data_IF_229995041986
#
_entry.id   IF_229995041986
#
_cell.length_a   1.000
_cell.length_b   1.000
_cell.length_c   1.000
_cell.angle_alpha   90.00
_cell.angle_beta   90.00
_cell.angle_gamma   90.00
#
_symmetry.space_group_name_H-M   'P 1'
#
loop_
_entity.id
_entity.type
_entity.pdbx_description
1 polymer ?
#
# COMPACT_ATOMS: atom_id res chain seq x y z
N UNK A 1 -13.04 8.65 4.47
CA UNK A 1 -14.02 7.81 4.11
C UNK A 1 -13.40 6.31 4.11
N UNK A 2 -13.33 4.92 5.23
CA UNK A 2 -12.41 3.72 5.00
C UNK A 2 -13.31 3.22 3.30
N UNK A 3 -12.28 3.13 2.21
CA UNK A 3 -12.85 2.65 0.98
C UNK A 3 -12.43 1.22 0.87
N UNK A 4 -11.78 0.22 1.95
CA UNK A 4 -12.07 -0.93 2.45
C UNK A 4 -12.22 -1.40 3.78
N UNK A 5 -13.10 -1.98 4.22
CA UNK A 5 -13.28 -2.58 5.82
C UNK A 5 -13.34 -4.12 5.76
N UNK A 6 -12.26 -4.38 6.12
CA UNK A 6 -12.77 -5.94 6.66
C UNK A 6 -12.79 -6.22 8.46
N UNK A 7 -13.56 -6.90 8.51
CA UNK A 7 -14.56 -7.47 9.94
C UNK A 7 -14.54 -8.88 10.13
N UNK A 8 -13.04 -9.17 10.99
CA UNK A 8 -13.14 -10.28 11.64
C UNK A 8 -13.23 -11.52 10.62
N UNK A 9 -12.43 -10.97 9.36
CA UNK A 9 -12.34 -12.16 8.25
C UNK A 9 -11.25 -13.49 8.71
N UNK A 10 -12.05 -14.43 8.09
CA UNK A 10 -11.44 -15.42 8.34
C UNK A 10 -11.47 -16.26 7.22
N UNK A 11 -10.75 -16.78 6.38
CA UNK A 11 -10.36 -17.74 4.93
C UNK A 11 -9.95 -18.96 5.50
N UNK A 12 -10.60 -20.22 4.91
CA UNK A 12 -10.20 -21.68 4.90
C UNK A 12 -10.70 -22.45 3.67
N UNK A 13 -9.71 -22.78 3.27
CA UNK A 13 -9.67 -23.89 2.00
C UNK A 13 -9.85 -25.11 2.69
N UNK A 14 -10.43 -25.82 1.59
CA UNK A 14 -10.64 -27.35 1.60
C UNK A 14 -9.83 -28.14 0.13
N UNK A 15 -8.86 -28.74 0.95
CA UNK A 15 -8.01 -29.20 -0.09
C UNK A 15 -8.47 -31.23 0.34
N UNK A 16 -8.70 -31.55 -0.86
CA UNK A 16 -9.55 -32.67 0.08
C UNK A 16 -10.41 -33.29 1.39
N UNK A 17 -9.57 -33.88 1.82
CA UNK A 17 -10.04 -34.26 3.39
C UNK A 17 -8.83 -33.20 4.53
N UNK A 18 -8.16 -32.74 3.91
CA UNK A 18 -7.80 -31.23 4.92
C UNK A 18 -8.24 -29.68 4.76
N UNK A 19 -8.16 -29.21 5.73
CA UNK A 19 -8.55 -27.72 5.91
C UNK A 19 -7.31 -26.88 6.14
N UNK A 20 -7.25 -26.34 5.33
CA UNK A 20 -6.04 -25.10 5.77
C UNK A 20 -6.69 -24.02 5.98
N UNK A 21 -6.46 -23.34 7.40
CA UNK A 21 -6.63 -21.66 7.54
C UNK A 21 -5.80 -20.94 6.84
N UNK A 22 -6.55 -20.35 5.76
CA UNK A 22 -5.10 -18.80 5.31
C UNK A 22 -5.21 -18.14 5.56
N UNK A 23 -6.34 -17.50 6.10
CA UNK A 23 -6.63 -16.27 6.88
C UNK A 23 -7.17 -16.43 8.59
N UNK A 24 -7.13 -15.54 9.35
CA UNK A 24 -7.86 -16.25 10.75
C UNK A 24 -8.23 -14.51 11.45
N UNK A 25 -9.45 -14.08 11.61
CA UNK A 25 -9.21 -12.79 12.40
C UNK A 25 -9.30 -11.50 11.89
N UNK A 26 -8.78 -11.27 10.87
CA UNK A 26 -8.75 -10.40 9.92
C UNK A 26 -9.54 -9.16 10.15
N UNK A 27 -8.81 -8.11 10.64
CA UNK A 27 -9.65 -6.81 10.81
C UNK A 27 -9.09 -5.95 10.27
N UNK A 28 -8.97 -5.31 9.53
CA UNK A 28 -8.35 -3.85 8.80
C UNK A 28 -9.42 -2.62 8.36
N UNK A 29 -9.15 -1.54 8.05
CA UNK A 29 -9.41 -0.72 7.31
C UNK A 29 -8.48 0.12 6.42
N UNK A 30 -8.51 0.34 4.92
CA UNK A 30 -7.64 0.94 4.29
C UNK A 30 -8.60 2.53 3.87
N UNK A 31 -7.86 3.69 3.92
CA UNK A 31 -8.54 5.20 3.73
C UNK A 31 -7.98 5.42 1.80
N UNK A 32 -8.87 6.53 1.78
CA UNK A 32 -8.72 6.73 0.07
C UNK A 32 -7.78 7.00 -0.35
N UNK A 33 -6.89 6.89 -1.29
CA UNK A 33 -5.35 7.57 -1.21
C UNK A 33 -4.35 7.20 -0.61
N UNK A 34 -4.93 5.83 -0.01
CA UNK A 34 -4.23 5.57 0.95
C UNK A 34 -2.34 4.28 0.21
N UNK A 35 -1.17 4.50 0.32
CA UNK A 35 -0.33 3.64 -0.13
C UNK A 35 0.03 2.63 0.81
N UNK A 36 -0.62 1.51 1.14
CA UNK A 36 -0.59 0.73 2.04
C UNK A 36 0.14 -0.80 1.18
N UNK A 37 1.33 -1.44 2.30
CA UNK A 37 2.04 -2.48 1.98
C UNK A 37 1.39 -3.60 3.12
N UNK A 38 1.09 -4.49 2.70
CA UNK A 38 1.00 -5.89 3.75
C UNK A 38 2.28 -6.89 3.62
N UNK A 39 3.24 -7.26 4.17
CA UNK A 39 4.57 -7.97 3.94
C UNK A 39 4.24 -9.00 5.33
N UNK A 40 5.07 -9.61 4.65
CA UNK A 40 5.60 -11.45 5.43
C UNK A 40 6.21 -12.34 4.64
N UNK A 41 6.31 -13.49 5.37
CA UNK A 41 7.21 -14.38 4.58
C UNK A 41 6.18 -14.95 3.90
N UNK A 42 6.81 -16.32 2.49
CA UNK A 42 6.01 -16.54 1.95
C UNK A 42 5.00 -17.62 2.12
N UNK A 43 3.60 -17.79 2.11
CA UNK A 43 2.79 -18.44 2.45
C UNK A 43 2.09 -17.97 3.58
N UNK A 44 2.29 -16.62 4.34
CA UNK A 44 1.58 -15.92 5.48
C UNK A 44 0.21 -15.39 4.96
N UNK A 45 -0.27 -15.78 3.64
CA UNK A 45 -1.94 -15.55 3.41
C UNK A 45 -2.32 -13.88 2.72
N UNK A 46 -0.88 -13.49 2.51
CA UNK A 46 -0.61 -11.78 1.42
C UNK A 46 -1.59 -12.44 0.83
N UNK A 47 -1.44 -12.79 -0.41
CA UNK A 47 -2.20 -13.24 -1.58
C UNK A 47 -3.49 -13.31 -1.50
N UNK A 48 -3.82 -14.39 -0.57
CA UNK A 48 -5.31 -14.59 -0.19
C UNK A 48 -6.11 -13.44 0.74
N UNK A 49 -5.12 -12.46 1.40
CA UNK A 49 -5.55 -11.05 1.60
C UNK A 49 -6.28 -10.20 0.51
N UNK A 50 -5.24 -10.47 -0.44
CA UNK A 50 -5.16 -9.93 -1.73
C UNK A 50 -6.44 -9.92 -2.68
N UNK A 51 -6.30 -10.93 -2.63
CA UNK A 51 -7.84 -11.86 -3.54
C UNK A 51 -9.45 -11.51 -3.19
N UNK A 52 -9.04 -11.78 -1.43
CA UNK A 52 -10.54 -11.42 -1.03
C UNK A 52 -10.92 -9.75 -1.40
N UNK A 53 -10.11 -9.06 -0.80
CA UNK A 53 -9.76 -7.42 -1.11
C UNK A 53 -10.41 -7.18 -2.59
N UNK A 54 -9.92 -8.36 -3.69
CA UNK A 54 -10.44 -7.75 -5.09
C UNK A 54 -11.05 -8.46 -5.27
N UNK A 55 -11.99 -9.01 -4.69
CA UNK A 55 -13.16 -10.43 -5.13
C UNK A 55 -13.03 -11.14 -6.39
N UNK A 56 -11.51 -11.38 -5.80
CA UNK A 56 -11.94 -12.66 -7.32
C UNK A 56 -12.07 -13.45 -5.96
N UNK A 57 -12.09 -13.43 -4.32
CA UNK A 57 -12.66 -14.95 -3.64
C UNK A 57 -13.41 -14.44 -2.79
N UNK A 58 -13.89 -15.11 -1.78
CA UNK A 58 -15.16 -14.68 -0.82
C UNK A 58 -14.87 -15.04 0.38
N UNK A 59 -14.95 -14.77 1.44
CA UNK A 59 -14.50 -14.67 3.05
C UNK A 59 -15.29 -16.20 3.36
N UNK A 60 -14.65 -16.93 4.13
CA UNK A 60 -15.11 -17.94 4.93
C UNK A 60 -16.31 -17.71 5.96
N UNK A 61 -15.81 -16.39 7.05
CA UNK A 61 -16.44 -15.89 8.09
C UNK A 61 -16.02 -14.33 7.81
N UNK A 62 -16.91 -13.64 8.70
CA UNK A 62 -16.81 -12.16 8.70
C UNK A 62 -17.37 -11.12 7.50
N UNK A 63 -17.03 -9.71 7.25
CA UNK A 63 -17.43 -9.22 6.30
C UNK A 63 -16.37 -8.64 5.61
N UNK A 64 -16.52 -8.35 4.44
CA UNK A 64 -15.66 -6.72 3.85
C UNK A 64 -16.34 -6.38 3.05
N UNK A 65 -16.12 -4.78 2.94
CA UNK A 65 -16.87 -3.75 2.44
C UNK A 65 -15.92 -3.26 1.20
N UNK A 66 -16.17 -3.11 0.07
CA UNK A 66 -15.38 -2.36 -0.63
C UNK A 66 -16.08 -1.28 -1.03
N UNK A 67 -15.45 -0.10 -0.88
CA UNK A 67 -16.34 1.05 -1.31
C UNK A 67 -18.14 0.98 -0.89
N UNK A 68 -18.14 1.08 0.32
CA UNK A 68 -19.17 0.90 0.93
C UNK A 68 -19.93 -0.09 0.52
N UNK A 69 -19.72 -1.00 0.04
CA UNK A 69 -20.43 -2.49 -0.95
C UNK A 69 -19.95 -3.74 0.13
N UNK A 70 -20.94 -4.40 0.64
CA UNK A 70 -20.69 -5.67 1.12
C UNK A 70 -20.37 -6.61 0.02
N UNK A 71 -19.19 -7.29 0.17
CA UNK A 71 -18.87 -7.93 -0.65
C UNK A 71 -19.69 -9.36 -0.38
N UNK A 72 -19.75 -10.23 0.77
CA UNK A 72 -20.63 -11.21 1.24
C UNK A 72 -21.94 -11.12 0.40
N UNK A 73 -22.47 -12.11 0.43
CA UNK A 73 -23.53 -13.19 0.00
C UNK A 73 -23.86 -12.53 -1.47
N UNK A 74 -22.91 -12.21 -2.15
CA UNK A 74 -22.87 -11.58 -4.15
C UNK A 74 -22.63 -12.98 -4.57
N UNK A 75 -23.21 -12.44 -5.94
CA UNK A 75 -22.81 -13.41 -6.92
C UNK A 75 -21.27 -13.34 -7.81
N UNK A 76 -21.19 -14.44 -8.39
CA UNK A 76 -19.74 -14.11 -8.61
C UNK A 76 -19.76 -12.88 -9.95
N UNK A 77 -20.93 -12.37 -10.79
CA UNK A 77 -21.16 -11.52 -11.76
C UNK A 77 -21.44 -10.51 -11.23
N UNK A 78 -21.74 -10.28 -9.61
CA UNK A 78 -21.78 -9.05 -8.84
C UNK A 78 -20.63 -8.65 -8.69
N UNK A 79 -20.10 -9.43 -8.39
CA UNK A 79 -18.78 -9.37 -7.58
C UNK A 79 -17.71 -8.89 -8.84
N UNK A 80 -17.82 -9.73 -10.23
CA UNK A 80 -16.96 -9.29 -10.83
C UNK A 80 -17.28 -7.79 -11.59
N UNK A 81 -18.59 -6.93 -11.83
CA UNK A 81 -18.79 -5.85 -12.05
C UNK A 81 -18.40 -4.90 -10.88
N UNK A 82 -18.20 -5.39 -9.97
CA UNK A 82 -17.96 -4.37 -8.21
C UNK A 82 -16.62 -4.50 -8.70
N UNK A 83 -15.96 -5.32 -9.36
CA UNK A 83 -14.41 -5.43 -9.37
C UNK A 83 -13.82 -4.85 -10.46
N UNK A 84 -14.51 -4.37 -11.77
CA UNK A 84 -14.21 -3.99 -12.70
C UNK A 84 -13.98 -2.21 -12.87
N UNK A 85 -15.25 -1.98 -11.95
CA UNK A 85 -15.52 -0.93 -11.73
C UNK A 85 -14.64 0.12 -10.75
N UNK A 86 -14.12 -0.45 -9.62
CA UNK A 86 -13.35 -0.06 -8.40
C UNK A 86 -12.16 -0.81 -8.23
N UNK A 87 -11.42 -1.71 -8.76
CA UNK A 87 -10.24 -2.48 -8.33
C UNK A 87 -9.41 -2.53 -9.52
N UNK A 88 -8.21 -2.26 -10.35
CA UNK A 88 -7.20 -2.80 -10.87
C UNK A 88 -6.36 -3.14 -10.73
N UNK A 89 -5.81 -4.30 -11.23
CA UNK A 89 -4.67 -5.52 -10.69
C UNK A 89 -3.43 -5.45 -11.49
N UNK A 90 -2.23 -5.49 -10.61
CA UNK A 90 -0.89 -5.43 -11.20
C UNK A 90 -0.15 -6.53 -10.17
N UNK A 91 0.04 -7.72 -11.40
CA UNK A 91 0.49 -9.06 -11.00
C UNK A 91 2.21 -8.74 -11.25
N UNK A 92 2.58 -10.16 -9.89
CA UNK A 92 3.93 -10.10 -10.02
C UNK A 92 4.66 -10.42 -12.06
N UNK A 93 3.72 -11.57 -12.55
CA UNK A 93 3.76 -11.77 -13.73
C UNK A 93 3.49 -11.35 -14.91
N UNK A 94 3.42 -9.92 -14.59
CA UNK A 94 2.26 -9.10 -15.70
C UNK A 94 1.11 -9.34 -15.86
N UNK A 95 0.69 -11.05 -16.60
CA UNK A 95 -0.15 -11.54 -16.57
C UNK A 95 -0.83 -10.88 -18.27
N UNK A 96 0.10 -9.99 -18.98
CA UNK A 96 -0.38 -9.67 -20.13
C UNK A 96 -0.70 -11.11 -21.53
N UNK A 97 -1.89 -10.68 -22.56
CA UNK A 97 -2.14 -11.57 -23.44
C UNK A 97 -0.63 -11.08 -23.99
N UNK A 98 -0.65 -12.56 -24.69
CA UNK A 98 0.63 -12.75 -25.57
C UNK A 98 0.63 -12.42 -26.76
N UNK A 99 -0.73 -12.53 -27.04
CA UNK A 99 -1.62 -12.22 -28.85
C UNK A 99 -1.95 -10.80 -29.09
N UNK A 100 -1.87 -9.71 -27.87
CA UNK A 100 -2.09 -8.89 -27.98
C UNK A 100 -1.04 -7.76 -28.01
N UNK A 101 -1.28 -6.49 -28.68
CA UNK A 101 -0.35 -5.10 -28.78
C UNK A 101 -0.21 -5.00 -27.12
N UNK A 102 0.73 -3.74 -26.65
CA UNK A 102 0.50 -3.09 -25.60
C UNK A 102 -0.72 -2.17 -25.22
N UNK A 103 -1.25 -1.68 -26.43
CA UNK A 103 -2.45 -0.98 -26.70
C UNK A 103 -3.45 -1.55 -26.19
N UNK A 104 -3.70 -2.90 -26.78
CA UNK A 104 -4.76 -3.46 -26.90
C UNK A 104 -5.20 -4.15 -25.59
N UNK A 105 -3.77 -5.10 -25.06
CA UNK A 105 -3.74 -5.36 -23.33
C UNK A 105 -4.47 -3.79 -22.73
N UNK A 106 -4.07 -2.86 -22.44
CA UNK A 106 -4.59 -1.70 -22.18
C UNK A 106 -6.38 -1.75 -22.02
N UNK A 107 -6.22 -1.78 -23.49
CA UNK A 107 -8.04 -1.36 -23.82
C UNK A 107 -8.47 -2.56 -23.47
N UNK A 108 -8.43 -3.71 -22.78
CA UNK A 108 -9.02 -5.01 -22.78
C UNK A 108 -10.00 -4.77 -21.49
N UNK A 109 -9.63 -4.21 -20.54
CA UNK A 109 -10.49 -3.82 -19.15
C UNK A 109 -11.56 -3.10 -20.24
N UNK A 110 -11.36 -2.05 -20.77
CA UNK A 110 -12.61 -1.29 -21.20
C UNK A 110 -13.58 -1.76 -21.82
N UNK A 111 -13.24 -2.91 -22.65
CA UNK A 111 -14.47 -3.97 -23.16
C UNK A 111 -15.82 -4.30 -22.96
N UNK A 112 -15.40 -4.46 -21.63
CA UNK A 112 -16.69 -4.46 -20.94
C UNK A 112 -17.60 -3.22 -20.52
N UNK A 113 -17.62 -1.85 -20.55
CA UNK A 113 -18.35 -0.78 -20.01
C UNK A 113 -18.75 -0.42 -21.87
N UNK A 114 -19.94 -1.15 -21.90
CA UNK A 114 -20.61 -0.73 -22.89
C UNK A 114 -21.15 0.72 -23.12
N UNK A 115 -20.83 1.47 -22.48
CA UNK A 115 -21.18 3.05 -22.48
C UNK A 115 -19.82 3.59 -22.90
N UNK A 116 -18.83 3.36 -22.97
CA UNK A 116 -17.61 3.82 -23.73
C UNK A 116 -17.61 3.83 -25.00
N UNK A 117 -17.34 4.84 -26.14
CA UNK A 117 -17.28 4.70 -27.44
C UNK A 117 -15.72 4.25 -27.98
N UNK A 118 -15.64 3.94 -29.07
CA UNK A 118 -14.73 3.47 -29.83
C UNK A 118 -13.17 4.57 -29.43
N UNK A 119 -13.82 5.59 -29.60
CA UNK A 119 -12.80 6.70 -29.65
C UNK A 119 -12.78 7.31 -28.38
N UNK A 120 -13.74 7.19 -27.00
CA UNK A 120 -13.49 7.47 -25.64
C UNK A 120 -11.93 6.82 -25.29
N UNK A 121 -12.47 4.80 -25.61
CA UNK A 121 -11.70 4.07 -25.44
C UNK A 121 -9.84 4.07 -25.59
N UNK A 122 -9.89 4.66 -27.01
CA UNK A 122 -8.69 4.99 -27.32
C UNK A 122 -8.10 6.06 -26.88
N UNK A 123 -8.99 7.44 -26.05
CA UNK A 123 -7.95 8.06 -25.99
C UNK A 123 -7.59 8.06 -24.44
N UNK A 124 -8.50 6.86 -23.75
CA UNK A 124 -8.28 6.60 -22.55
C UNK A 124 -7.01 5.68 -22.51
N UNK A 125 -6.41 4.75 -23.36
CA UNK A 125 -5.62 4.10 -23.29
C UNK A 125 -4.41 4.73 -23.99
N UNK A 126 -4.54 5.60 -25.09
CA UNK A 126 -3.39 7.11 -25.09
C UNK A 126 -2.52 7.53 -24.06
N UNK A 127 -3.78 7.88 -23.61
CA UNK A 127 -3.34 8.86 -22.31
C UNK A 127 -2.99 7.66 -21.09
N UNK A 128 -3.00 6.67 -20.61
CA UNK A 128 -2.59 5.86 -20.20
C UNK A 128 -1.26 5.41 -20.19
N UNK A 129 -0.96 5.08 -22.04
CA UNK A 129 0.47 4.81 -22.49
C UNK A 129 1.18 5.70 -21.90
N UNK A 130 0.68 7.30 -22.06
CA UNK A 130 1.71 8.13 -22.15
C UNK A 130 2.14 8.09 -21.06
N UNK A 131 0.76 8.31 -19.90
CA UNK A 131 1.67 8.17 -18.24
C UNK A 131 2.65 7.32 -17.73
N UNK A 132 2.74 6.01 -18.44
CA UNK A 132 3.48 5.37 -18.08
C UNK A 132 4.91 5.61 -19.21
N UNK A 133 5.03 6.03 -20.02
CA UNK A 133 6.11 6.54 -20.79
C UNK A 133 5.98 5.58 -22.04
N UNK A 134 5.35 5.03 -22.60
CA UNK A 134 5.00 4.00 -23.40
C UNK A 134 4.37 3.98 -24.67
N UNK A 135 4.03 5.36 -25.39
CA UNK A 135 3.39 5.59 -25.97
C UNK A 135 4.16 5.27 -27.64
N UNK A 136 5.38 5.25 -27.82
CA UNK A 136 6.49 4.81 -28.98
C UNK A 136 6.33 3.00 -28.87
N UNK A 137 5.66 2.25 -27.73
CA UNK A 137 5.60 0.63 -27.80
C UNK A 137 4.37 0.63 -27.85
N UNK A 138 3.34 0.78 -28.24
CA UNK A 138 2.09 1.04 -28.13
C UNK A 138 1.57 -0.21 -29.48
N UNK A 139 1.84 -0.63 -30.40
CA UNK A 139 2.09 -1.45 -31.50
C UNK A 139 2.77 -2.90 -31.42
N UNK A 140 3.67 -2.74 -29.98
CA UNK A 140 4.35 -3.80 -29.70
C UNK A 140 4.16 -4.87 -28.49
N UNK A 141 3.76 -6.37 -29.58
CA UNK A 141 3.60 -6.89 -28.26
C UNK A 141 4.35 -8.10 -27.07
N UNK A 142 3.83 -8.02 -25.96
CA UNK A 142 4.63 -8.63 -24.86
C UNK A 142 5.88 -9.19 -24.73
N UNK A 143 6.22 -10.02 -26.10
CA UNK A 143 7.24 -10.86 -26.21
C UNK A 143 8.54 -9.57 -27.26
N UNK A 144 8.11 -8.45 -27.15
CA UNK A 144 8.97 -7.49 -28.14
C UNK A 144 9.30 -6.31 -26.66
N UNK A 145 8.75 -6.58 -25.87
CA UNK A 145 9.06 -5.72 -24.74
C UNK A 145 10.08 -5.97 -23.54
N UNK A 146 10.48 -5.51 -23.24
CA UNK A 146 11.60 -5.51 -22.23
C UNK A 146 10.66 -5.74 -20.36
N UNK A 147 11.76 -6.15 -19.52
CA UNK A 147 10.48 -6.05 -17.88
C UNK A 147 9.47 -5.68 -17.59
N UNK A 148 10.33 -4.20 -17.89
CA UNK A 148 10.31 -3.05 -17.07
C UNK A 148 9.20 -2.73 -18.18
N UNK A 149 8.80 -2.37 -19.17
CA UNK A 149 7.84 -2.25 -20.17
C UNK A 149 6.69 -2.89 -20.07
N UNK A 150 7.30 -4.32 -19.90
CA UNK A 150 5.62 -5.46 -19.72
C UNK A 150 5.06 -4.95 -18.19
N UNK A 151 6.06 -4.20 -17.49
CA UNK A 151 5.00 -4.09 -15.78
C UNK A 151 4.38 -2.48 -16.08
N UNK A 152 5.21 -1.62 -16.83
CA UNK A 152 4.41 -0.30 -17.25
C UNK A 152 3.05 -0.82 -17.94
N UNK A 153 2.85 -1.34 -18.91
CA UNK A 153 1.79 -2.15 -19.88
C UNK A 153 1.09 -2.39 -18.56
N UNK A 154 1.31 -3.28 -17.81
CA UNK A 154 0.54 -3.95 -16.46
C UNK A 154 -0.29 -3.15 -15.30
N UNK A 155 0.90 -1.95 -15.19
CA UNK A 155 0.52 -0.34 -14.82
C UNK A 155 -0.92 0.10 -15.65
N UNK A 156 -0.56 0.79 -16.53
CA UNK A 156 -0.94 1.00 -17.46
C UNK A 156 -2.74 0.40 -17.55
N UNK A 157 -2.98 -0.77 -17.92
CA UNK A 157 -4.09 -1.84 -17.94
C UNK A 157 -4.55 -1.66 -16.21
N UNK A 158 -3.86 -1.58 -15.22
CA UNK A 158 -4.66 -1.15 -14.19
C UNK A 158 -5.36 -0.39 -14.26
N UNK A 159 -5.00 0.72 -14.27
CA UNK A 159 -5.21 2.18 -14.21
C UNK A 159 -6.44 2.43 -15.35
N UNK A 160 -6.68 1.79 -16.45
CA UNK A 160 -7.05 2.30 -17.52
C UNK A 160 -8.52 2.70 -17.75
N UNK A 161 -9.39 1.54 -16.76
CA UNK A 161 -10.48 1.88 -15.95
C UNK A 161 -10.83 2.97 -15.21
N UNK A 162 -10.08 3.13 -14.21
CA UNK A 162 -9.84 4.61 -13.46
C UNK A 162 -10.44 4.11 -11.90
N UNK A 163 -9.65 3.04 -11.15
CA UNK A 163 -10.05 2.31 -9.99
C UNK A 163 -9.83 3.05 -9.40
N UNK A 164 -10.61 2.93 -7.48
CA UNK A 164 -10.36 3.65 -6.64
C UNK A 164 -9.22 3.04 -5.97
N UNK A 165 -9.25 0.99 -6.10
CA UNK A 165 -8.26 0.98 -5.66
C UNK A 165 -7.18 -0.03 -6.50
N UNK A 166 -5.86 0.16 -6.44
CA UNK A 166 -4.99 -0.46 -6.89
C UNK A 166 -4.39 -1.68 -6.34
N UNK A 167 -4.78 -3.54 -6.45
CA UNK A 167 -3.93 -4.13 -5.78
C UNK A 167 -2.53 -4.83 -6.60
N UNK A 168 -1.25 -4.83 -6.19
CA UNK A 168 -0.37 -4.97 -6.58
C UNK A 168 0.26 -6.15 -5.64
N UNK A 169 0.68 -7.74 -6.24
CA UNK A 169 1.20 -8.77 -5.69
C UNK A 169 2.35 -8.54 -6.27
N UNK A 170 3.60 -8.70 -5.39
CA UNK A 170 4.67 -8.38 -5.30
C UNK A 170 5.40 -8.02 -7.09
N UNK A 171 5.00 -6.37 -7.05
CA UNK A 171 5.12 -5.74 -8.55
C UNK A 171 6.62 -5.41 -9.31
N UNK A 172 7.28 -5.69 -7.93
CA UNK A 172 8.90 -5.93 -8.74
C UNK A 172 9.80 -6.95 -8.01
N UNK A 173 9.30 -8.07 -8.06
CA UNK A 173 9.89 -9.32 -7.96
C UNK A 173 10.56 -9.76 -9.36
N UNK A 174 10.24 -9.66 -10.25
CA UNK A 174 10.30 -10.07 -11.95
C UNK A 174 11.54 -8.84 -12.65
N UNK A 175 12.14 -7.62 -11.36
CA UNK A 175 12.82 -7.00 -12.65
C UNK A 175 13.79 -6.93 -11.80
N UNK A 176 14.77 -5.92 -12.68
CA UNK A 176 16.54 -6.29 -11.88
C UNK A 176 16.05 -4.78 -10.78
N UNK A 177 17.12 -4.53 -9.93
CA UNK A 177 16.79 -3.45 -9.28
C UNK A 177 16.41 -1.98 -9.35
N UNK A 178 17.06 -1.28 -11.11
CA UNK A 178 17.41 -0.38 -11.25
C UNK A 178 15.81 0.10 -11.78
N UNK A 179 15.29 -0.76 -12.56
CA UNK A 179 14.17 -1.15 -13.09
C UNK A 179 12.78 -0.99 -12.28
N UNK A 180 13.16 -2.23 -11.01
CA UNK A 180 12.16 -2.29 -9.90
C UNK A 180 11.68 -0.47 -9.06
N UNK A 181 13.02 -0.29 -9.04
CA UNK A 181 12.84 1.24 -8.45
C UNK A 181 12.28 2.52 -9.31
N UNK A 182 12.58 2.37 -10.21
CA UNK A 182 11.84 3.51 -11.16
C UNK A 182 10.26 2.87 -11.76
N UNK A 183 10.07 1.41 -11.50
CA UNK A 183 8.23 1.33 -11.40
C UNK A 183 7.85 1.55 -9.73
N UNK A 184 8.44 1.60 -8.86
CA UNK A 184 7.91 2.20 -7.51
C UNK A 184 7.88 3.37 -7.39
N UNK A 185 9.12 4.26 -8.07
CA UNK A 185 8.93 5.74 -8.12
C UNK A 185 7.33 6.26 -8.53
N UNK A 186 7.05 5.51 -9.85
CA UNK A 186 6.04 5.60 -11.09
C UNK A 186 4.70 5.31 -10.41
N UNK A 187 4.78 4.35 -9.33
CA UNK A 187 3.52 4.06 -8.77
C UNK A 187 3.26 5.16 -7.70
N UNK A 188 4.42 5.71 -7.34
CA UNK A 188 3.98 6.62 -6.25
C UNK A 188 4.18 7.82 -6.42
N UNK A 189 4.38 8.16 -7.60
CA UNK A 189 3.84 9.33 -8.45
C UNK A 189 2.25 9.46 -9.04
N UNK A 190 1.88 8.18 -9.41
CA UNK A 190 0.51 7.64 -9.87
C UNK A 190 -0.36 8.15 -8.44
N UNK A 191 -0.13 7.71 -7.30
CA UNK A 191 -0.73 7.81 -5.92
C UNK A 191 -0.53 9.14 -6.05
N UNK A 192 0.06 9.90 -5.59
CA UNK A 192 0.14 11.46 -5.44
C UNK A 192 -1.28 12.37 -6.82
N UNK A 193 -0.56 11.70 -7.83
CA UNK A 193 -0.76 12.89 -8.80
C UNK A 193 -2.95 12.62 -9.01
N UNK A 194 -2.98 11.50 -8.63
CA UNK A 194 -4.42 10.71 -9.10
C UNK A 194 -4.93 10.26 -7.64
N UNK A 195 -4.64 10.53 -6.34
CA UNK A 195 -5.29 10.00 -5.43
C UNK A 195 -5.32 8.53 -5.50
N UNK A 196 -5.02 7.75 -6.46
CA UNK A 196 -5.41 6.57 -6.39
C UNK A 196 -5.21 5.40 -4.96
N UNK A 197 -5.67 4.63 -4.50
CA UNK A 197 -5.16 4.10 -3.10
C UNK A 197 -4.32 2.69 -3.88
N UNK A 198 -3.24 2.34 -3.25
CA UNK A 198 -2.65 1.46 -3.52
C UNK A 198 -2.53 0.51 -2.72
N UNK A 199 -2.59 -1.08 -2.44
CA UNK A 199 -2.26 -1.92 -1.82
C UNK A 199 -1.38 -2.82 -2.21
N UNK A 200 -0.45 -3.22 -1.64
CA UNK A 200 0.83 -4.27 -2.24
C UNK A 200 0.94 -5.00 -1.35
N UNK A 201 1.13 -6.24 -1.96
CA UNK A 201 1.48 -7.78 -1.22
C UNK A 201 3.41 -7.77 -1.59
N UNK A 202 3.73 -8.00 -0.44
CA UNK A 202 5.37 -7.66 -0.94
C UNK A 202 6.12 -8.43 0.70
N UNK A 203 7.14 -8.82 0.08
CA UNK A 203 8.41 -8.60 0.96
C UNK A 203 9.73 -8.25 0.31
N UNK A 204 9.72 -6.92 -0.49
CA UNK A 204 10.53 -6.36 -1.01
C UNK A 204 10.32 -5.09 -0.66
N UNK A 205 11.75 -4.68 0.90
CA UNK A 205 12.06 -3.77 1.52
C UNK A 205 11.86 -2.50 1.07
N UNK A 206 11.86 -2.38 0.02
CA UNK A 206 11.90 -0.93 -1.04
C UNK A 206 10.42 -0.45 -0.77
N UNK A 207 9.37 -1.54 -1.65
CA UNK A 207 7.93 -1.56 -1.27
C UNK A 207 7.65 -0.80 0.05
N UNK A 208 7.99 -1.42 0.89
CA UNK A 208 7.89 -1.31 2.49
C UNK A 208 8.25 -0.13 2.90
N UNK A 209 9.24 0.29 2.56
CA UNK A 209 9.73 2.11 2.73
C UNK A 209 8.75 3.33 2.16
N UNK A 210 8.46 2.71 1.03
CA UNK A 210 7.82 3.87 0.24
C UNK A 210 6.25 3.81 0.88
N UNK A 211 5.85 2.58 1.37
CA UNK A 211 4.40 2.71 2.19
C UNK A 211 4.27 3.58 2.73
N UNK A 212 3.03 4.18 3.12
CA UNK A 212 2.19 4.75 4.03
C UNK A 212 1.96 4.68 5.51
N UNK A 213 2.01 3.08 5.41
CA UNK A 213 1.43 2.31 6.04
C UNK A 213 2.14 1.17 6.10
N UNK A 214 2.76 0.29 6.81
CA UNK A 214 2.80 -1.48 6.78
C UNK A 214 2.30 -1.80 7.36
N UNK A 215 1.84 -2.85 7.16
CA UNK A 215 1.23 -4.28 7.72
C UNK A 215 2.04 -5.50 7.81
N UNK A 216 2.41 -6.03 9.12
CA UNK A 216 2.98 -7.70 8.43
C UNK A 216 1.96 -8.43 8.95
N UNK A 217 1.90 -9.32 8.04
CA UNK A 217 0.82 -10.70 8.12
C UNK A 217 1.86 -12.07 8.20
N UNK A 218 1.72 -12.89 9.73
CA UNK A 218 2.26 -14.16 9.73
C UNK A 218 1.11 -15.32 10.01
N UNK A 219 1.07 -16.11 9.82
CA UNK A 219 0.39 -17.35 9.72
C UNK A 219 -1.10 -16.60 9.45
N UNK A 220 -1.39 -16.03 8.81
CA UNK A 220 -2.98 -15.80 8.24
C UNK A 220 -3.03 -14.88 9.17
N UNK A 221 -2.36 -14.18 10.35
CA UNK A 221 -2.67 -13.42 11.30
C UNK A 221 -1.82 -12.16 10.87
N UNK A 222 -2.77 -10.80 10.87
CA UNK A 222 -2.09 -9.66 11.00
C UNK A 222 -1.35 -9.57 12.21
N UNK A 223 -0.07 -9.16 12.20
CA UNK A 223 0.77 -9.00 13.10
C UNK A 223 1.03 -7.70 12.84
N UNK A 224 0.15 -6.43 13.88
CA UNK A 224 0.41 -4.94 13.78
C UNK A 224 1.98 -5.12 14.16
N UNK A 225 3.20 -4.60 13.99
CA UNK A 225 4.69 -4.70 15.06
C UNK A 225 4.06 -4.17 15.90
N UNK A 226 3.18 -5.01 17.22
CA UNK A 226 3.66 -4.40 18.14
C UNK A 226 4.92 -4.25 18.96
N UNK A 227 5.20 -2.97 19.05
CA UNK A 227 6.50 -2.40 19.25
C UNK A 227 6.79 -3.33 20.72
N UNK A 228 7.55 -4.23 20.91
CA UNK A 228 7.62 -4.90 22.28
C UNK A 228 7.94 -3.73 23.34
N UNK A 229 6.45 -3.59 24.08
CA UNK A 229 6.72 -2.38 24.81
C UNK A 229 7.39 -2.94 25.97
N UNK A 230 7.53 -4.47 26.76
CA UNK A 230 7.21 -5.26 27.38
C UNK A 230 9.88 -5.68 27.66
N UNK A 231 10.75 -5.05 26.56
CA UNK A 231 11.76 -5.26 26.73
C UNK A 231 12.33 -3.63 26.30
N UNK A 232 12.24 -3.13 26.37
CA UNK A 232 12.71 -1.59 26.48
C UNK A 232 12.50 -0.83 27.87
N UNK A 233 13.72 -1.04 27.97
CA UNK A 233 14.21 -0.12 29.54
C UNK A 233 14.28 1.36 29.30
N UNK A 234 13.72 2.66 29.92
CA UNK A 234 13.37 4.20 29.73
C UNK A 234 14.50 4.54 29.33
N UNK A 235 15.58 3.80 29.32
CA UNK A 235 17.10 4.45 28.84
C UNK A 235 17.42 4.36 26.82
N UNK A 236 16.62 2.92 27.11
CA UNK A 236 16.87 2.70 25.51
C UNK A 236 15.52 3.36 24.85
N UNK A 237 14.30 3.37 25.53
CA UNK A 237 13.44 4.28 24.84
C UNK A 237 13.92 5.83 24.72
N UNK A 238 14.83 6.46 25.65
CA UNK A 238 15.40 7.55 25.46
C UNK A 238 16.39 7.45 24.47
N UNK A 239 17.26 7.13 24.34
CA UNK A 239 18.15 6.92 23.37
C UNK A 239 17.88 6.69 21.86
N UNK A 240 16.34 5.58 22.20
CA UNK A 240 16.41 5.82 20.53
C UNK A 240 15.10 6.87 20.30
N UNK A 241 14.35 7.41 20.94
CA UNK A 241 13.75 9.03 21.16
C UNK A 241 14.91 10.09 20.60
N UNK A 242 15.69 10.09 21.21
CA UNK A 242 17.20 10.89 21.08
C UNK A 242 17.42 10.56 19.37
N UNK A 243 17.73 9.22 19.03
CA UNK A 243 18.23 9.36 17.77
C UNK A 243 17.22 9.71 16.75
N UNK A 244 16.36 10.02 17.09
CA UNK A 244 14.47 10.32 16.00
C UNK A 244 14.89 12.07 15.99
N UNK A 245 15.50 12.51 17.16
CA UNK A 245 15.67 13.75 17.11
C UNK A 245 17.45 14.30 16.81
N UNK A 246 17.82 15.07 15.99
CA UNK A 246 18.96 15.71 15.66
C UNK A 246 19.04 16.56 15.45
N UNK A 247 20.10 17.87 15.33
CA UNK A 247 19.98 19.14 14.99
C UNK A 247 21.37 19.04 14.12
N UNK A 248 21.17 19.74 12.71
CA UNK A 248 22.11 19.65 11.35
C UNK A 248 21.55 21.36 11.17
N UNK A 249 22.58 22.12 11.15
CA UNK A 249 22.31 23.78 10.29
C UNK A 249 22.00 24.21 11.07
N UNK A 250 21.11 24.30 12.22
CA UNK A 250 20.16 24.66 13.21
C UNK A 250 18.71 24.52 12.85
N UNK A 251 18.71 23.56 11.89
CA UNK A 251 17.43 22.39 11.54
C UNK A 251 17.05 21.27 12.79
N UNK A 252 15.70 21.03 13.17
CA UNK A 252 15.72 19.81 13.85
C UNK A 252 15.21 18.70 13.01
N UNK A 253 15.08 17.86 13.30
CA UNK A 253 14.80 16.78 11.80
C UNK A 253 14.15 15.20 13.60
N UNK A 254 12.78 14.92 12.91
CA UNK A 254 12.36 14.22 13.33
C UNK A 254 12.67 12.80 12.26
N UNK A 255 13.30 11.43 12.94
CA UNK A 255 13.12 10.58 12.59
C UNK A 255 11.77 9.57 13.13
N UNK A 256 11.23 9.15 11.97
CA UNK A 256 10.04 7.91 12.26
C UNK A 256 10.38 6.96 12.70
N UNK A 257 10.12 6.68 14.04
CA UNK A 257 10.18 5.71 14.41
C UNK A 257 9.68 3.71 14.13
N UNK A 258 9.05 3.80 13.38
CA UNK A 258 9.13 2.55 12.47
C UNK A 258 10.08 2.07 11.01
N UNK A 259 10.84 3.35 11.46
CA UNK A 259 11.77 3.22 10.58
C UNK A 259 13.32 2.45 10.82
N UNK A 260 13.47 1.90 12.45
CA UNK A 260 14.25 1.06 13.35
C UNK A 260 15.33 0.16 12.04
N UNK A 261 14.83 -0.47 11.63
CA UNK A 261 15.32 -1.24 10.33
C UNK A 261 15.29 -0.85 9.42
N UNK A 262 15.51 0.31 8.53
CA UNK A 262 15.80 0.51 7.45
C UNK A 262 16.52 2.04 7.66
N UNK A 263 17.15 3.05 6.47
CA UNK A 263 17.73 3.98 6.86
C UNK A 263 17.22 5.14 7.20
N UNK A 264 17.09 5.42 8.43
CA UNK A 264 15.77 6.49 8.57
C UNK A 264 15.55 7.49 7.31
N UNK A 265 13.92 7.84 7.41
CA UNK A 265 13.62 9.07 6.62
C UNK A 265 13.63 9.83 7.45
N UNK A 266 14.59 11.12 7.48
CA UNK A 266 14.27 12.52 8.07
C UNK A 266 13.35 13.68 7.50
N UNK A 267 12.67 14.36 8.71
CA UNK A 267 11.96 15.16 8.06
C UNK A 267 12.31 16.13 9.36
N UNK A 268 12.05 17.28 8.44
CA UNK A 268 12.15 18.78 8.99
C UNK A 268 11.29 19.08 9.27
N UNK A 269 11.17 19.20 10.73
CA UNK A 269 10.56 19.91 11.77
C UNK A 269 10.45 21.21 12.42
N UNK A 270 11.69 22.12 12.09
CA UNK A 270 11.32 23.45 12.57
C UNK A 270 12.67 23.96 11.85
N UNK A 271 13.10 25.03 11.11
CA UNK A 271 14.02 25.48 10.14
C UNK A 271 14.93 26.06 11.99
N UNK A 272 14.38 26.98 12.63
CA UNK A 272 15.00 27.95 13.83
C UNK A 272 14.75 27.00 14.78
N UNK A 273 14.98 25.86 15.29
CA UNK A 273 15.25 25.09 16.21
C UNK A 273 16.56 24.84 16.64
N UNK A 274 16.94 25.60 18.14
CA UNK A 274 17.66 25.90 18.55
C UNK A 274 18.00 24.53 19.72
N UNK A 275 16.80 24.64 20.46
CA UNK A 275 16.95 23.52 21.51
C UNK A 275 15.77 22.81 21.67
N UNK A 276 15.54 22.07 22.85
CA UNK A 276 14.82 21.07 22.70
C UNK A 276 12.79 21.39 23.08
N UNK A 277 13.47 22.54 23.77
CA UNK A 277 11.94 23.93 23.95
C UNK A 277 11.05 24.28 23.14
N UNK A 278 11.79 24.48 22.15
CA UNK A 278 11.37 25.00 20.49
C UNK A 278 10.78 24.00 19.75
N UNK A 279 11.30 22.86 19.85
CA UNK A 279 10.70 21.19 19.17
C UNK A 279 9.72 21.15 20.21
N UNK A 280 9.61 21.32 20.73
CA UNK A 280 8.15 20.90 22.21
C UNK A 280 7.48 21.93 21.67
N UNK A 281 7.43 23.31 21.56
CA UNK A 281 6.48 24.04 20.98
C UNK A 281 6.32 23.92 19.54
N UNK A 282 6.92 23.66 18.55
CA UNK A 282 6.85 23.18 17.15
C UNK A 282 5.67 22.19 17.17
N UNK A 283 6.36 20.81 17.80
CA UNK A 283 5.27 19.22 17.81
C UNK A 283 3.77 20.12 18.48
N UNK A 284 3.67 20.87 19.36
CA UNK A 284 1.98 21.19 20.48
C UNK A 284 1.58 21.77 19.11
N UNK A 285 1.85 22.98 18.47
CA UNK A 285 1.51 23.42 17.03
C UNK A 285 0.97 22.98 16.06
N UNK A 286 2.10 21.34 16.01
CA UNK A 286 1.47 20.46 14.75
C UNK A 286 0.54 19.44 15.77
N UNK A 287 0.20 19.19 16.25
CA UNK A 287 -0.92 17.98 17.61
C UNK A 287 -2.48 18.72 17.30
N UNK A 288 -2.10 20.67 17.72
CA UNK A 288 -3.13 21.26 17.50
C UNK A 288 -4.00 21.74 16.49
N UNK A 289 -2.63 21.58 15.24
CA UNK A 289 -3.54 21.33 13.70
C UNK A 289 -3.63 20.25 13.53
N UNK A 290 -4.18 19.27 14.02
CA UNK A 290 -4.39 18.12 13.87
C UNK A 290 -3.66 17.13 13.21
N UNK A 291 -2.57 17.47 12.66
CA UNK A 291 -1.20 17.11 11.77
C UNK A 291 -1.00 15.01 12.39
N UNK A 292 -1.75 14.56 11.23
CA UNK A 292 -1.78 12.61 11.62
C UNK A 292 -0.66 12.24 12.23
N UNK A 293 0.23 12.62 11.58
CA UNK A 293 2.03 12.05 11.75
C UNK A 293 2.05 11.79 13.18
N UNK A 294 1.97 13.51 13.72
CA UNK A 294 2.44 13.82 15.12
C UNK A 294 1.22 13.43 16.30
N UNK A 295 -0.10 13.20 15.78
CA UNK A 295 -0.70 12.40 16.37
C UNK A 295 -0.45 11.39 16.33
N UNK A 296 -0.26 10.12 16.25
CA UNK A 296 0.37 8.94 15.98
C UNK A 296 1.53 8.81 16.65
N UNK A 297 2.26 10.01 16.75
CA UNK A 297 3.54 9.89 17.90
C UNK A 297 3.21 10.18 18.82
N UNK A 298 2.17 10.72 19.47
CA UNK A 298 1.73 11.37 20.80
C UNK A 298 0.98 9.98 21.25
N UNK A 299 0.33 9.26 20.46
CA UNK A 299 -0.22 8.17 21.17
C UNK A 299 0.62 6.95 21.29
N UNK A 300 1.92 6.90 20.69
CA UNK A 300 2.91 6.23 21.10
C UNK A 300 3.29 6.47 22.31
N UNK A 301 4.28 7.84 22.17
CA UNK A 301 4.73 8.56 23.62
C UNK A 301 3.68 8.60 24.88
N UNK A 302 2.68 8.70 24.69
CA UNK A 302 1.44 8.99 26.24
C UNK A 302 1.00 6.96 26.36
N UNK A 303 1.61 6.05 25.43
CA UNK A 303 0.91 4.72 25.90
C UNK A 303 2.72 4.40 26.72
N UNK A 304 3.84 5.02 26.31
CA UNK A 304 4.79 4.63 26.66
C UNK A 304 4.92 5.38 28.19
N UNK A 305 4.62 6.79 28.16
CA UNK A 305 4.15 7.36 29.50
C UNK A 305 3.30 6.50 30.26
N UNK A 306 2.28 6.02 30.24
CA UNK A 306 1.49 5.41 30.82
C UNK A 306 2.25 3.46 31.45
N UNK A 307 3.41 3.27 30.78
CA UNK A 307 3.63 2.31 31.30
C UNK A 307 5.28 2.88 32.19
N UNK A 308 5.48 3.93 32.39
CA UNK A 308 6.14 4.67 33.46
C UNK A 308 7.31 5.31 32.72
N UNK A 309 7.43 5.07 31.32
CA UNK A 309 8.84 5.57 30.70
C UNK A 309 8.76 7.16 30.68
N UNK A 310 9.48 7.81 31.22
CA UNK A 310 9.78 9.21 31.13
C UNK A 310 10.17 9.60 29.70
N UNK A 311 9.51 10.69 29.14
CA UNK A 311 9.77 11.12 27.60
C UNK A 311 9.82 12.47 27.99
N UNK A 312 11.17 13.44 27.93
CA UNK A 312 11.38 14.51 27.82
C UNK A 312 11.38 15.69 26.65
N UNK A 313 11.08 16.34 26.62
CA UNK A 313 10.76 17.23 25.44
C UNK A 313 9.49 16.83 24.35
N UNK A 314 8.92 16.25 24.82
CA UNK A 314 7.60 15.97 24.50
C UNK A 314 6.34 16.20 25.27
N UNK A 315 5.30 17.48 24.46
CA UNK A 315 4.24 17.56 25.28
C UNK A 315 3.28 16.88 25.68
#
# INVERSE_FOLDING_TARGET
MSLVQIENVSKVYTMGEQQVQALGDITLSVEEGEYLAIAGPSGSGKSTLLNLIGCIDTPSRGKIFINGHDVGGRTADQLADLRARTIGFIFQTFNLLPVLTAAENVEYPLLQFKELSATERSNRVKRYLDIVGLNKFARHRPNELSGGQRQRVAIARALVTQPKIILADEPTANLDHKTGEGILQLMKQINRDFGATFIFSTHDKRVMAMADRLIMIEDGQLNMPAIPMETVSAAQLREKITKFLYIENHDVYIVAPWHIHTEPGMWLVNPSATDIGDVTSFIQKKLDANDKFYQDVHILISLARLHGVKVDGWP
#
